data_IF_220625296305
#
_entry.id   IF_220625296305
#
_cell.length_a   1.000
_cell.length_b   1.000
_cell.length_c   1.000
_cell.angle_alpha   90.00
_cell.angle_beta   90.00
_cell.angle_gamma   90.00
#
_symmetry.space_group_name_H-M   'P 1'
#
loop_
_entity.id
_entity.type
_entity.pdbx_description
1 polymer ?
#
# COMPACT_ATOMS: atom_id res chain seq x y z
N UNK A 1 -9.78 -5.38 -26.75
CA UNK A 1 -9.83 -5.86 -25.82
C UNK A 1 -8.56 -7.00 -25.81
N UNK A 2 -8.75 -7.69 -24.66
CA UNK A 2 -7.35 -8.71 -24.27
C UNK A 2 -8.53 -9.93 -24.72
N UNK A 3 -7.31 -10.31 -25.75
CA UNK A 3 -7.93 -11.92 -26.05
C UNK A 3 -7.56 -13.19 -25.04
N UNK A 4 -7.86 -14.22 -24.52
CA UNK A 4 -7.47 -14.94 -23.51
C UNK A 4 -8.05 -16.63 -24.19
N UNK A 5 -7.17 -17.29 -23.84
CA UNK A 5 -6.88 -19.12 -24.16
C UNK A 5 -7.43 -19.65 -22.89
N UNK A 6 -7.70 -20.61 -23.33
CA UNK A 6 -7.92 -21.80 -21.97
C UNK A 6 -7.67 -23.26 -22.51
N UNK A 7 -7.20 -23.87 -21.25
CA UNK A 7 -7.18 -25.58 -21.88
C UNK A 7 -8.53 -25.75 -21.11
N UNK A 8 -9.00 -27.38 -21.37
CA UNK A 8 -9.73 -28.37 -21.16
C UNK A 8 -9.91 -28.16 -19.82
N UNK A 9 -9.56 -28.21 -19.18
CA UNK A 9 -9.35 -27.78 -17.56
C UNK A 9 -9.47 -26.31 -16.77
N UNK A 10 -10.23 -25.55 -18.04
CA UNK A 10 -9.81 -24.11 -17.70
C UNK A 10 -9.07 -23.35 -17.23
N UNK A 11 -7.60 -23.70 -17.38
CA UNK A 11 -6.77 -23.19 -16.91
C UNK A 11 -6.13 -22.21 -18.24
N UNK A 12 -5.65 -20.51 -17.74
CA UNK A 12 -5.19 -19.85 -18.55
C UNK A 12 -4.09 -20.14 -19.45
N UNK A 13 -4.11 -20.63 -20.83
CA UNK A 13 -2.52 -20.87 -21.37
C UNK A 13 -1.72 -19.66 -22.12
N UNK A 14 -2.85 -18.50 -22.47
CA UNK A 14 -2.84 -17.20 -23.00
C UNK A 14 -3.40 -15.98 -22.44
N UNK A 15 -2.49 -14.76 -22.58
CA UNK A 15 -3.35 -13.23 -22.53
C UNK A 15 -3.00 -12.64 -23.60
N UNK A 16 -3.54 -12.65 -24.89
CA UNK A 16 -2.90 -11.20 -26.20
C UNK A 16 -3.37 -10.38 -25.55
N UNK A 17 -2.73 -8.91 -25.78
CA UNK A 17 -2.92 -7.13 -25.02
C UNK A 17 -3.34 -6.94 -26.71
N UNK A 18 -3.85 -5.32 -26.54
CA UNK A 18 -4.24 -5.05 -27.69
C UNK A 18 -2.92 -4.24 -28.28
N UNK A 19 -1.75 -3.85 -27.22
CA UNK A 19 -0.43 -3.46 -27.95
C UNK A 19 0.64 -4.62 -28.51
N UNK A 20 -0.12 -5.94 -28.51
CA UNK A 20 0.68 -7.57 -29.21
C UNK A 20 1.48 -7.86 -28.24
N UNK A 21 0.97 -7.39 -27.08
CA UNK A 21 1.88 -7.92 -25.68
C UNK A 21 1.07 -9.40 -25.63
N UNK A 22 1.76 -10.50 -25.44
CA UNK A 22 1.49 -11.95 -25.22
C UNK A 22 1.99 -12.62 -23.92
N UNK A 23 1.18 -12.82 -23.19
CA UNK A 23 1.34 -13.23 -21.75
C UNK A 23 1.18 -14.74 -22.26
N UNK A 24 2.20 -15.92 -21.51
CA UNK A 24 2.31 -17.32 -21.71
C UNK A 24 1.91 -18.10 -20.42
N UNK A 25 0.89 -19.08 -20.16
CA UNK A 25 1.67 -20.07 -19.13
C UNK A 25 1.40 -21.50 -19.06
N UNK A 26 2.54 -22.22 -18.45
CA UNK A 26 2.94 -23.55 -18.41
C UNK A 26 2.64 -23.98 -17.19
N UNK A 27 1.75 -25.18 -17.47
CA UNK A 27 1.48 -26.41 -16.15
C UNK A 27 2.28 -27.71 -16.54
N UNK A 28 2.19 -27.86 -15.42
CA UNK A 28 1.86 -29.55 -15.42
C UNK A 28 0.72 -30.26 -15.32
N UNK A 29 0.61 -31.39 -15.50
CA UNK A 29 -0.61 -32.61 -15.96
C UNK A 29 -1.23 -32.45 -14.44
N UNK A 30 -0.89 -31.93 -13.20
CA UNK A 30 -1.13 -31.79 -11.80
C UNK A 30 -1.50 -30.58 -11.73
N UNK A 31 -1.88 -29.43 -12.61
CA UNK A 31 -2.30 -27.94 -12.07
C UNK A 31 -1.03 -27.52 -11.36
N UNK A 32 -0.18 -27.14 -12.19
CA UNK A 32 1.06 -26.54 -11.23
C UNK A 32 1.21 -25.70 -12.36
N UNK A 33 1.42 -24.20 -12.08
CA UNK A 33 2.08 -23.24 -13.01
C UNK A 33 3.67 -23.75 -12.94
N UNK A 34 4.24 -23.85 -14.00
CA UNK A 34 6.32 -24.07 -13.94
C UNK A 34 6.54 -23.05 -14.47
N UNK A 35 6.10 -22.66 -15.81
CA UNK A 35 6.73 -21.15 -16.13
C UNK A 35 5.45 -20.05 -16.81
N UNK A 36 6.02 -18.73 -17.06
CA UNK A 36 4.90 -17.72 -17.19
C UNK A 36 6.20 -17.22 -18.24
N UNK A 37 5.62 -16.58 -19.74
CA UNK A 37 6.45 -16.08 -20.50
C UNK A 37 5.82 -14.84 -21.33
N UNK A 38 6.76 -13.72 -21.16
CA UNK A 38 6.26 -12.46 -21.91
C UNK A 38 7.00 -12.56 -23.34
N UNK A 39 6.01 -12.10 -24.35
CA UNK A 39 5.96 -12.22 -25.81
C UNK A 39 5.61 -10.70 -26.23
N UNK A 40 7.00 -9.92 -27.15
CA UNK A 40 6.56 -9.31 -28.19
C UNK A 40 6.16 -9.38 -29.39
N UNK A 41 5.16 -9.05 -30.11
CA UNK A 41 5.22 -8.88 -31.17
C UNK A 41 5.29 -7.74 -31.98
N UNK A 42 6.28 -7.84 -32.74
CA UNK A 42 6.26 -6.48 -33.57
C UNK A 42 6.43 -7.25 -35.43
N UNK A 43 5.81 -6.63 -35.87
CA UNK A 43 6.03 -6.37 -37.68
C UNK A 43 6.08 -8.27 -38.09
N UNK A 44 5.10 -8.77 -37.38
CA UNK A 44 4.91 -10.59 -37.34
C UNK A 44 6.21 -11.14 -36.69
N UNK A 45 6.90 -10.78 -36.20
CA UNK A 45 8.19 -11.37 -35.44
C UNK A 45 7.25 -11.29 -34.05
N UNK A 46 7.46 -12.66 -33.35
CA UNK A 46 7.38 -12.87 -31.52
C UNK A 46 8.84 -12.89 -30.76
N UNK A 47 9.13 -12.05 -30.03
CA UNK A 47 10.57 -12.19 -29.61
C UNK A 47 10.20 -11.97 -27.69
N UNK A 48 10.54 -12.91 -27.22
CA UNK A 48 10.35 -13.81 -25.81
C UNK A 48 11.27 -12.43 -25.01
N UNK A 49 10.30 -11.93 -23.99
CA UNK A 49 11.05 -10.17 -23.25
C UNK A 49 11.28 -10.95 -22.23
N UNK A 50 10.51 -11.86 -21.45
CA UNK A 50 11.13 -12.09 -20.28
C UNK A 50 10.18 -13.49 -19.89
N UNK A 51 10.95 -14.70 -18.92
CA UNK A 51 10.54 -15.67 -18.36
C UNK A 51 10.14 -15.89 -16.97
N UNK A 52 9.59 -15.93 -16.43
CA UNK A 52 9.54 -16.46 -14.84
C UNK A 52 8.97 -17.88 -14.79
N UNK A 53 10.06 -18.92 -13.50
CA UNK A 53 9.92 -20.23 -13.68
C UNK A 53 9.37 -20.34 -12.00
N UNK A 54 8.95 -21.81 -11.88
CA UNK A 54 8.11 -21.92 -10.73
C UNK A 54 8.12 -23.49 -10.30
N UNK A 55 9.06 -24.01 -9.65
CA UNK A 55 9.48 -25.00 -9.15
C UNK A 55 8.63 -25.47 -7.34
N UNK A 56 8.06 -26.26 -7.94
CA UNK A 56 7.17 -27.55 -6.20
C UNK A 56 8.30 -28.48 -5.71
N UNK A 57 7.76 -28.70 -4.77
CA UNK A 57 8.12 -29.84 -3.79
C UNK A 57 7.53 -31.09 -4.43
N UNK A 58 7.83 -32.22 -3.56
CA UNK A 58 6.88 -33.32 -3.82
C UNK A 58 5.29 -33.13 -3.36
N UNK A 59 5.39 -32.71 -2.83
CA UNK A 59 3.93 -32.22 -1.84
C UNK A 59 3.33 -31.20 -2.60
N UNK A 60 4.00 -30.27 -3.74
CA UNK A 60 3.24 -29.27 -4.56
C UNK A 60 3.05 -28.23 -3.92
N UNK A 61 3.74 -27.71 -3.31
CA UNK A 61 4.03 -26.33 -2.23
C UNK A 61 4.85 -25.72 -3.28
N UNK A 62 4.99 -24.27 -3.65
CA UNK A 62 6.01 -23.85 -4.20
C UNK A 62 7.23 -23.69 -3.60
N UNK A 63 8.53 -23.48 -4.06
CA UNK A 63 9.33 -23.46 -2.81
C UNK A 63 10.26 -22.80 -3.61
N UNK A 64 10.17 -22.28 -5.20
CA UNK A 64 10.86 -21.20 -5.83
C UNK A 64 10.44 -20.65 -6.96
N UNK A 65 10.71 -19.33 -7.22
CA UNK A 65 9.91 -18.69 -8.01
C UNK A 65 11.09 -17.74 -8.65
N UNK A 66 11.34 -17.62 -9.97
CA UNK A 66 12.53 -17.02 -10.35
C UNK A 66 12.29 -16.23 -11.93
N UNK A 67 12.58 -14.79 -11.62
CA UNK A 67 12.20 -14.12 -12.93
C UNK A 67 13.68 -13.11 -13.21
N UNK A 68 14.13 -12.18 -14.09
CA UNK A 68 15.17 -12.01 -14.75
C UNK A 68 15.93 -10.75 -13.13
N UNK A 69 14.96 -10.91 -12.84
CA UNK A 69 15.23 -9.42 -11.74
C UNK A 69 15.14 -10.41 -9.95
N UNK A 70 14.73 -11.24 -9.38
CA UNK A 70 14.67 -11.80 -8.62
C UNK A 70 14.24 -13.31 -8.65
N UNK A 71 15.10 -14.31 -7.56
CA UNK A 71 14.82 -15.22 -6.85
C UNK A 71 13.66 -15.17 -5.43
N UNK A 72 12.82 -15.78 -5.93
CA UNK A 72 12.02 -15.93 -4.54
C UNK A 72 11.99 -17.32 -4.37
N UNK A 73 12.40 -18.15 -2.79
CA UNK A 73 12.61 -19.34 -2.15
C UNK A 73 11.35 -19.32 -1.00
N UNK A 74 10.99 -20.43 -0.80
CA UNK A 74 10.05 -20.79 0.42
C UNK A 74 10.04 -21.99 1.21
N UNK A 75 10.30 -22.20 2.26
CA UNK A 75 11.03 -23.02 3.24
C UNK A 75 9.68 -23.57 3.94
N UNK A 76 8.71 -24.75 3.84
CA UNK A 76 7.96 -24.95 5.02
C UNK A 76 8.17 -25.93 6.01
N UNK A 77 7.30 -25.92 7.17
CA UNK A 77 7.55 -27.18 8.08
C UNK A 77 6.68 -28.43 7.51
N UNK A 78 6.69 -29.59 8.44
CA UNK A 78 5.58 -30.40 8.20
C UNK A 78 3.96 -30.86 7.95
N UNK A 79 3.58 -29.47 8.40
CA UNK A 79 2.53 -29.45 8.74
C UNK A 79 2.06 -28.12 7.61
N UNK A 80 2.88 -27.66 6.85
CA UNK A 80 3.13 -27.47 5.65
C UNK A 80 2.84 -25.50 6.06
N UNK A 81 3.05 -25.45 6.58
CA UNK A 81 3.27 -23.33 7.10
C UNK A 81 4.03 -23.24 6.56
N UNK A 82 5.00 -21.88 6.10
CA UNK A 82 5.69 -21.17 5.50
C UNK A 82 6.68 -20.96 6.82
N UNK A 83 7.54 -21.20 6.72
CA UNK A 83 8.87 -21.26 7.63
C UNK A 83 9.58 -19.97 7.49
N UNK A 84 10.52 -20.11 6.46
CA UNK A 84 11.08 -18.85 5.48
C UNK A 84 10.70 -18.76 4.29
N UNK A 85 10.63 -17.54 4.17
CA UNK A 85 10.88 -16.65 2.52
C UNK A 85 11.88 -16.01 2.75
N UNK A 86 12.71 -16.49 0.99
CA UNK A 86 14.04 -15.69 1.08
C UNK A 86 13.82 -15.30 -0.69
N UNK A 87 14.25 -13.78 -1.01
CA UNK A 87 14.21 -12.66 -1.68
C UNK A 87 15.60 -12.28 -2.04
N UNK A 88 15.58 -12.83 -3.22
CA UNK A 88 17.50 -12.31 -3.37
C UNK A 88 18.59 -11.94 -2.44
N UNK A 89 18.24 -13.65 -1.43
CA UNK A 89 19.47 -13.92 -0.44
C UNK A 89 18.89 -12.98 1.12
N UNK A 90 18.12 -12.11 1.08
CA UNK A 90 17.38 -11.51 1.91
C UNK A 90 16.21 -12.59 2.75
N UNK A 91 16.14 -13.18 4.35
CA UNK A 91 15.57 -13.38 4.50
C UNK A 91 14.11 -13.15 5.92
N UNK A 92 12.82 -13.80 5.89
CA UNK A 92 12.14 -13.81 6.68
C UNK A 92 11.44 -14.92 7.35
N UNK A 93 12.14 -15.01 8.31
CA UNK A 93 11.61 -16.23 9.10
C UNK A 93 10.17 -16.27 9.65
N UNK A 94 9.51 -17.30 9.70
CA UNK A 94 8.36 -17.49 10.64
C UNK A 94 8.30 -18.35 11.74
N UNK A 95 7.32 -18.03 12.69
CA UNK A 95 7.33 -18.74 13.91
C UNK A 95 6.06 -18.88 14.19
N UNK A 96 5.65 -20.20 14.52
CA UNK A 96 3.88 -20.60 14.50
C UNK A 96 3.81 -21.40 15.69
N UNK A 97 3.05 -21.20 16.16
CA UNK A 97 2.37 -22.32 17.28
C UNK A 97 1.77 -23.70 16.91
N UNK A 98 2.76 -24.31 17.34
CA UNK A 98 2.22 -26.17 17.22
C UNK A 98 1.00 -26.68 17.35
N UNK A 99 0.09 -25.94 18.41
CA UNK A 99 -1.08 -26.58 18.48
C UNK A 99 -2.30 -26.03 17.50
N UNK A 100 -2.34 -24.12 17.72
CA UNK A 100 -3.35 -23.57 17.21
C UNK A 100 -2.93 -23.28 15.56
N UNK A 101 -1.69 -23.66 15.75
CA UNK A 101 -1.47 -22.90 13.74
C UNK A 101 -1.14 -21.84 13.85
N UNK A 102 -1.48 -20.47 14.87
CA UNK A 102 -0.90 -19.32 14.90
C UNK A 102 -0.07 -18.63 14.72
N UNK A 103 0.09 -17.77 13.97
CA UNK A 103 1.73 -17.00 13.65
C UNK A 103 2.13 -16.25 14.82
N UNK A 104 3.37 -16.64 15.48
CA UNK A 104 3.64 -16.59 16.58
C UNK A 104 4.96 -15.32 16.44
N UNK A 105 5.52 -15.73 15.58
CA UNK A 105 6.35 -14.25 15.33
C UNK A 105 6.85 -14.45 13.90
N UNK A 106 7.91 -13.63 13.37
CA UNK A 106 8.86 -13.52 12.74
C UNK A 106 9.78 -12.63 13.22
N UNK A 107 11.25 -13.04 12.09
CA UNK A 107 12.49 -12.46 12.00
C UNK A 107 12.71 -12.23 10.89
N UNK A 108 13.52 -11.01 10.11
CA UNK A 108 13.57 -10.63 8.67
C UNK A 108 15.43 -10.28 9.45
N UNK A 109 16.05 -10.85 8.59
CA UNK A 109 17.53 -10.27 8.29
C UNK A 109 17.74 -10.28 9.68
N UNK A 110 18.57 -8.53 9.94
CA UNK A 110 18.82 -7.77 11.08
C UNK A 110 17.93 -6.82 11.51
N UNK A 111 16.64 -6.88 10.94
CA UNK A 111 15.53 -6.23 11.79
C UNK A 111 15.14 -7.13 12.95
N UNK A 112 14.39 -5.69 13.89
CA UNK A 112 13.76 -6.50 15.06
C UNK A 112 13.22 -7.66 15.49
N UNK A 113 13.01 -8.45 15.74
CA UNK A 113 12.32 -9.40 16.02
C UNK A 113 10.83 -9.13 16.46
N UNK A 114 10.01 -9.77 15.85
CA UNK A 114 8.25 -9.61 16.37
C UNK A 114 7.91 -10.37 16.53
N UNK A 115 7.12 -10.35 17.83
CA UNK A 115 6.42 -11.67 18.27
C UNK A 115 4.72 -10.82 18.74
N UNK A 116 3.76 -12.33 19.13
CA UNK A 116 2.47 -12.10 18.88
C UNK A 116 2.21 -13.23 20.10
N UNK A 117 1.40 -12.70 20.39
CA UNK A 117 0.86 -13.71 22.10
C UNK A 117 -0.79 -13.53 21.59
N UNK A 118 -1.58 -15.00 21.62
CA UNK A 118 -3.16 -14.68 21.44
C UNK A 118 -3.77 -15.73 22.70
N UNK A 119 -4.86 -14.58 23.02
CA UNK A 119 -5.42 -15.46 23.69
C UNK A 119 -6.07 -16.66 23.94
N UNK A 120 -7.31 -17.53 24.20
CA UNK A 120 -7.64 -18.71 24.17
C UNK A 120 -9.09 -19.05 23.26
N UNK A 121 -9.25 -17.70 22.71
CA UNK A 121 -10.17 -17.30 21.41
C UNK A 121 -9.98 -17.18 20.37
N UNK A 122 -8.28 -17.49 20.26
CA UNK A 122 -7.28 -16.76 19.13
C UNK A 122 -7.03 -15.44 18.81
N UNK A 123 -7.68 -14.86 19.48
CA UNK A 123 -7.67 -12.70 19.60
C UNK A 123 -6.29 -12.41 19.50
N UNK A 124 -5.72 -12.04 18.93
CA UNK A 124 -4.46 -10.96 19.31
C UNK A 124 -4.77 -10.40 20.78
N UNK A 125 -3.48 -10.63 21.92
CA UNK A 125 -3.99 -9.64 22.69
C UNK A 125 -2.75 -9.05 23.61
N UNK A 126 -1.16 -9.44 22.71
CA UNK A 126 -0.09 -8.62 22.71
C UNK A 126 0.60 -8.82 21.21
N UNK A 127 1.55 -7.58 21.13
CA UNK A 127 2.34 -7.63 20.07
C UNK A 127 3.73 -6.72 20.92
N UNK A 128 4.72 -7.24 20.55
CA UNK A 128 6.39 -7.23 20.87
C UNK A 128 7.34 -7.22 19.73
N UNK A 129 7.90 -5.94 20.46
CA UNK A 129 9.41 -5.78 19.29
C UNK A 129 10.35 -5.87 19.71
N UNK A 130 11.13 -6.56 19.76
CA UNK A 130 12.85 -6.88 20.46
C UNK A 130 13.15 -6.76 21.20
N UNK A 131 12.10 -7.50 22.45
CA UNK A 131 11.77 -7.49 23.96
C UNK A 131 11.70 -5.80 24.36
N UNK A 132 11.01 -4.99 24.18
CA UNK A 132 10.73 -3.56 23.98
C UNK A 132 9.67 -4.32 24.77
N UNK A 133 9.05 -2.87 25.36
CA UNK A 133 7.24 -3.09 26.36
C UNK A 133 6.41 -3.07 25.22
N UNK A 134 5.45 -4.19 25.61
CA UNK A 134 4.36 -4.87 24.33
C UNK A 134 3.50 -3.95 24.28
N UNK A 135 2.60 -4.25 23.55
CA UNK A 135 1.45 -2.92 23.18
C UNK A 135 0.21 -4.65 24.12
N UNK A 136 -0.16 -4.13 24.42
CA UNK A 136 -1.41 -5.05 25.41
C UNK A 136 -2.60 -4.53 24.19
N UNK A 137 -3.22 -5.76 23.69
CA UNK A 137 -5.05 -5.31 23.44
C UNK A 137 -5.72 -5.83 24.04
N UNK A 138 -6.95 -5.13 24.19
CA UNK A 138 -8.44 -5.66 24.97
C UNK A 138 -9.36 -5.49 24.11
N UNK A 139 -10.22 -6.59 24.03
CA UNK A 139 -11.72 -6.51 22.94
C UNK A 139 -12.68 -6.65 23.87
N UNK A 140 -14.12 -6.05 23.22
CA UNK A 140 -15.10 -6.54 23.61
C UNK A 140 -15.61 -8.14 23.23
N UNK A 141 -16.77 -8.47 24.07
CA UNK A 141 -17.62 -9.47 23.57
C UNK A 141 -18.00 -9.98 21.95
N UNK A 142 -17.88 -9.20 21.30
CA UNK A 142 -17.87 -8.98 19.84
C UNK A 142 -16.89 -8.78 19.31
N UNK A 143 -15.65 -8.84 19.77
CA UNK A 143 -14.26 -9.03 19.27
C UNK A 143 -13.54 -7.83 18.32
N UNK A 144 -14.22 -6.49 18.45
CA UNK A 144 -13.54 -5.32 18.63
C UNK A 144 -12.78 -5.06 19.32
N UNK A 145 -11.56 -4.37 18.80
CA UNK A 145 -10.84 -3.97 19.41
C UNK A 145 -11.32 -2.71 20.51
N UNK A 146 -11.17 -2.59 22.01
CA UNK A 146 -11.52 -1.75 22.59
C UNK A 146 -10.35 -0.81 23.63
N UNK A 147 -9.14 -1.46 23.41
CA UNK A 147 -7.37 -0.66 24.07
C UNK A 147 -6.85 -1.42 23.66
N UNK A 148 -5.89 -0.76 23.61
CA UNK A 148 -4.38 -1.13 23.53
C UNK A 148 -3.11 0.18 24.38
N UNK A 149 -2.65 -0.66 24.57
CA UNK A 149 -1.31 0.46 25.48
C UNK A 149 -0.13 -0.67 25.52
N UNK A 150 0.83 0.53 26.08
CA UNK A 150 2.05 -0.31 26.05
C UNK A 150 2.59 0.40 27.74
N UNK A 151 3.26 -0.21 28.65
CA UNK A 151 4.10 0.17 29.36
C UNK A 151 5.29 1.37 29.20
N UNK A 152 5.21 1.21 27.67
CA UNK A 152 6.16 2.20 27.74
C UNK A 152 5.78 3.79 27.37
N UNK A 153 4.54 4.07 28.04
CA UNK A 153 3.78 4.89 28.21
C UNK A 153 2.48 5.77 27.13
N UNK A 154 2.01 4.44 26.65
CA UNK A 154 0.97 5.00 25.41
C UNK A 154 -0.13 4.27 25.81
N UNK A 155 -1.16 4.72 25.33
CA UNK A 155 -2.62 3.93 25.21
C UNK A 155 -3.37 4.57 24.15
N UNK A 156 -4.15 3.69 23.89
CA UNK A 156 -5.70 4.54 22.93
C UNK A 156 -6.87 3.43 23.43
N UNK A 157 -7.67 4.18 23.52
CA UNK A 157 -9.38 3.66 23.29
C UNK A 157 -10.33 3.87 22.20
N UNK A 158 -11.02 2.64 21.97
CA UNK A 158 -12.04 3.22 20.99
C UNK A 158 -13.34 2.53 21.37
N UNK A 159 -14.23 3.43 21.14
CA UNK A 159 -15.77 2.67 21.54
C UNK A 159 -16.58 2.96 19.94
N UNK A 160 -17.72 2.15 19.90
CA UNK A 160 -18.10 1.95 19.09
C UNK A 160 -20.07 2.10 19.45
N UNK A 161 -20.61 2.49 18.21
CA UNK A 161 -22.49 2.65 18.27
C UNK A 161 -23.13 1.69 18.32
N UNK A 162 -23.72 1.25 18.48
CA UNK A 162 -25.08 0.15 18.90
C UNK A 162 -24.84 -0.32 17.55
N UNK A 163 -24.80 -0.18 16.56
CA UNK A 163 -24.83 -0.73 15.45
C UNK A 163 -23.65 -0.96 14.62
N UNK A 164 -22.10 -0.61 16.04
CA UNK A 164 -20.60 -1.09 14.90
C UNK A 164 -19.85 -0.51 14.45
N UNK A 165 -20.28 1.14 14.27
CA UNK A 165 -19.47 1.94 13.65
C UNK A 165 -18.39 2.66 14.75
N UNK A 166 -17.54 3.26 14.09
CA UNK A 166 -16.57 4.35 14.92
C UNK A 166 -17.31 5.05 16.05
N UNK A 167 -17.89 5.11 17.04
CA UNK A 167 -18.22 6.57 17.68
C UNK A 167 -17.01 7.41 18.56
N UNK A 168 -16.33 7.29 18.83
CA UNK A 168 -15.03 7.85 19.21
C UNK A 168 -13.62 7.05 19.61
N UNK A 169 -12.28 7.52 19.06
CA UNK A 169 -11.40 7.07 19.27
C UNK A 169 -10.61 8.43 20.33
N UNK A 170 -9.54 7.70 21.16
CA UNK A 170 -8.90 8.47 22.38
C UNK A 170 -7.45 7.75 22.44
N UNK A 171 -6.74 9.01 22.25
CA UNK A 171 -4.81 7.86 22.57
C UNK A 171 -4.01 9.32 23.36
N UNK A 172 -3.10 9.04 23.66
CA UNK A 172 -2.03 9.95 24.79
C UNK A 172 -1.27 8.63 25.43
N UNK A 173 -0.96 9.89 26.50
CA UNK A 173 0.30 9.38 27.52
C UNK A 173 -0.41 8.09 28.27
N UNK A 174 -0.25 7.17 29.03
CA UNK A 174 -0.70 5.69 29.89
C UNK A 174 -0.61 6.61 31.28
N UNK A 175 -1.43 7.06 31.74
CA UNK A 175 -1.27 8.32 32.91
C UNK A 175 -2.42 7.15 33.60
N UNK A 176 -2.67 7.25 34.99
CA UNK A 176 -3.41 6.90 36.25
C UNK A 176 -4.67 7.65 35.63
N UNK A 177 -4.76 8.67 35.43
CA UNK A 177 -5.56 9.83 34.77
C UNK A 177 -6.09 9.34 33.55
N UNK A 178 -5.69 9.10 32.90
CA UNK A 178 -6.43 8.48 31.23
C UNK A 178 -6.86 7.12 31.50
N UNK A 179 -6.45 6.24 32.46
CA UNK A 179 -7.00 4.80 32.78
C UNK A 179 -8.03 5.19 33.52
N UNK A 180 -7.88 5.64 34.64
CA UNK A 180 -9.22 5.89 35.39
C UNK A 180 -10.19 6.22 34.91
N UNK A 181 -10.34 7.36 34.16
CA UNK A 181 -11.05 7.77 32.82
C UNK A 181 -11.61 6.96 32.11
N UNK A 182 -11.46 6.09 31.87
CA UNK A 182 -11.74 4.61 30.93
C UNK A 182 -12.29 3.95 31.01
N UNK A 183 -11.98 3.31 32.91
CA UNK A 183 -12.69 2.79 33.20
C UNK A 183 -13.96 3.06 33.75
N UNK A 184 -14.07 4.49 34.19
CA UNK A 184 -15.48 4.59 34.74
C UNK A 184 -16.36 5.93 33.16
N UNK A 185 -15.29 5.91 31.95
CA UNK A 185 -16.35 6.53 31.31
C UNK A 185 -17.71 5.88 30.36
N UNK A 186 -18.76 6.19 30.64
CA UNK A 186 -19.96 6.33 29.98
C UNK A 186 -19.32 5.76 28.38
N UNK A 187 -19.70 4.31 27.88
CA UNK A 187 -18.55 4.68 26.27
C UNK A 187 -19.65 5.00 25.02
N UNK A 188 -20.67 6.16 25.46
CA UNK A 188 -20.75 6.91 24.71
C UNK A 188 -20.01 8.48 24.30
N UNK A 189 -19.53 8.87 25.40
CA UNK A 189 -18.54 10.08 25.14
C UNK A 189 -17.20 9.38 25.87
N UNK A 190 -16.17 10.42 25.02
CA UNK A 190 -14.77 9.85 24.89
C UNK A 190 -14.46 10.37 26.26
N UNK A 191 -13.17 9.39 26.65
CA UNK A 191 -12.68 9.39 28.12
C UNK A 191 -12.05 10.57 28.39
N UNK A 192 -11.54 11.19 29.55
CA UNK A 192 -10.77 12.62 29.85
C UNK A 192 -9.34 11.98 30.17
N UNK A 193 -8.42 13.12 29.82
CA UNK A 193 -6.76 12.39 29.88
C UNK A 193 -6.38 12.42 28.75
N UNK A 194 -7.07 12.22 27.64
CA UNK A 194 -6.31 11.88 26.07
C UNK A 194 -5.51 13.06 25.82
N UNK A 195 -4.25 12.86 24.55
CA UNK A 195 -4.11 14.02 24.00
C UNK A 195 -4.55 14.48 22.79
N UNK A 196 -5.10 13.60 22.22
CA UNK A 196 -6.18 13.44 20.71
C UNK A 196 -7.52 12.97 21.24
N UNK A 197 -8.26 13.22 21.24
CA UNK A 197 -9.80 12.70 20.80
C UNK A 197 -10.60 12.77 19.38
N UNK A 198 -10.85 11.93 18.53
CA UNK A 198 -11.37 11.96 17.40
C UNK A 198 -12.98 11.28 17.85
N UNK A 199 -14.02 12.05 17.47
CA UNK A 199 -15.49 11.90 17.33
C UNK A 199 -16.46 11.50 16.48
N UNK A 200 -16.99 10.79 16.12
CA UNK A 200 -17.44 10.23 14.97
C UNK A 200 -19.32 10.64 15.20
N UNK A 201 -19.69 11.43 14.12
CA UNK A 201 -21.01 11.24 13.46
C UNK A 201 -21.60 11.07 12.75
N UNK A 202 -22.60 10.15 12.34
CA UNK A 202 -22.93 9.33 10.92
C UNK A 202 -24.62 9.91 10.36
N UNK A 203 -24.68 9.66 8.95
CA UNK A 203 -25.68 9.94 8.35
C UNK A 203 -27.07 8.86 8.56
N UNK A 204 -28.14 8.98 8.48
CA UNK A 204 -29.13 8.03 8.58
C UNK A 204 -28.68 6.78 7.60
N UNK A 205 -27.88 7.22 6.82
CA UNK A 205 -27.36 6.32 5.47
C UNK A 205 -25.94 5.44 6.08
N UNK A 206 -25.75 5.75 6.89
CA UNK A 206 -23.44 5.63 7.85
C UNK A 206 -22.93 6.32 7.62
N UNK A 207 -23.09 7.25 6.29
CA UNK A 207 -21.51 8.07 5.59
C UNK A 207 -21.20 8.75 6.82
N UNK A 208 -19.95 9.20 7.26
CA UNK A 208 -19.71 10.09 8.21
C UNK A 208 -19.87 11.59 7.90
N UNK A 209 -20.97 11.96 8.25
CA UNK A 209 -21.41 13.35 8.59
C UNK A 209 -20.62 14.45 9.30
N UNK A 210 -19.90 14.15 10.47
CA UNK A 210 -18.87 15.19 10.99
C UNK A 210 -18.12 14.26 11.85
N UNK A 211 -17.04 14.72 11.81
CA UNK A 211 -15.36 14.13 12.96
C UNK A 211 -15.27 15.54 13.48
N UNK A 212 -15.27 15.45 14.43
CA UNK A 212 -14.59 15.88 15.94
C UNK A 212 -13.27 15.81 16.16
N UNK A 213 -12.50 16.77 16.54
CA UNK A 213 -10.83 16.33 16.33
C UNK A 213 -9.80 17.46 17.33
N UNK A 214 -9.96 17.37 18.53
CA UNK A 214 -8.98 17.82 19.40
C UNK A 214 -8.14 18.60 18.62
N UNK A 215 -7.12 18.28 17.98
CA UNK A 215 -6.08 18.74 17.01
C UNK A 215 -6.68 19.58 15.75
N UNK A 216 -7.78 18.73 15.02
CA UNK A 216 -7.80 19.32 13.61
C UNK A 216 -9.23 20.53 13.29
N UNK A 217 -9.81 20.58 14.88
CA UNK A 217 -11.25 20.73 15.15
C UNK A 217 -12.68 20.24 14.37
N UNK A 218 -13.67 20.73 13.81
CA UNK A 218 -14.60 20.14 13.50
C UNK A 218 -14.71 19.83 11.66
N UNK A 219 -14.43 18.69 11.29
CA UNK A 219 -14.70 18.02 9.51
C UNK A 219 -15.82 18.01 9.61
N UNK A 220 -16.97 18.68 8.46
CA UNK A 220 -18.20 17.95 8.12
C UNK A 220 -18.17 17.76 6.45
N UNK A 221 -19.13 17.08 6.67
CA UNK A 221 -19.42 16.47 4.57
C UNK A 221 -20.74 16.47 4.53
N UNK A 222 -20.50 16.86 3.48
CA UNK A 222 -22.02 16.74 2.58
C UNK A 222 -22.24 15.85 1.54
N UNK A 223 -22.97 15.09 1.21
CA UNK A 223 -23.60 14.19 -0.02
C UNK A 223 -24.33 14.35 -0.81
N UNK A 224 -24.18 13.71 -2.26
CA UNK A 224 -25.53 13.82 -2.62
C UNK A 224 -26.22 12.66 -2.53
N UNK A 225 -27.11 12.04 -3.51
CA UNK A 225 -28.39 11.13 -3.21
C UNK A 225 -27.50 9.45 -4.11
N UNK A 226 -25.80 9.56 -4.29
CA UNK A 226 -25.37 8.48 -5.16
C UNK A 226 -23.86 8.80 -3.61
N UNK A 227 -24.35 8.76 -2.32
CA UNK A 227 -23.46 8.88 -1.07
C UNK A 227 -22.19 9.28 -1.73
N UNK A 228 -22.12 10.36 -2.71
CA UNK A 228 -20.50 10.94 -2.97
C UNK A 228 -20.81 12.50 -2.45
N UNK A 229 -19.39 12.51 -1.67
CA UNK A 229 -18.93 13.73 -1.07
C UNK A 229 -19.15 15.16 -1.83
N UNK A 230 -20.24 15.81 -1.67
CA UNK A 230 -19.77 17.26 -2.47
C UNK A 230 -19.18 18.41 -1.81
N UNK A 231 -19.24 18.51 -0.48
CA UNK A 231 -18.68 19.46 0.15
C UNK A 231 -17.91 18.90 0.92
N UNK A 232 -16.80 19.56 1.66
CA UNK A 232 -16.26 19.22 2.64
C UNK A 232 -15.68 20.19 3.27
N UNK A 233 -15.92 20.53 4.37
CA UNK A 233 -15.71 21.58 5.20
C UNK A 233 -14.91 21.47 6.81
N UNK A 234 -14.03 22.33 6.27
CA UNK A 234 -12.33 21.81 7.56
C UNK A 234 -12.45 22.68 8.64
N UNK A 235 -12.43 22.64 9.81
CA UNK A 235 -12.22 23.84 10.82
C UNK A 235 -10.64 23.53 11.16
N UNK A 236 -10.13 24.30 12.37
CA UNK A 236 -8.99 24.35 13.35
C UNK A 236 -7.29 25.16 11.89
N UNK A 237 -6.49 24.83 12.41
CA UNK A 237 -5.41 25.29 12.15
C UNK A 237 -4.90 25.19 10.32
N UNK A 238 -6.08 24.58 9.76
CA UNK A 238 -6.02 24.27 8.12
C UNK A 238 -7.18 24.53 7.79
N UNK A 239 -8.29 25.56 7.97
CA UNK A 239 -9.70 25.37 7.83
C UNK A 239 -9.81 25.76 6.28
N UNK A 240 -10.50 24.86 5.65
CA UNK A 240 -10.76 25.49 4.58
C UNK A 240 -12.16 24.48 3.71
N UNK A 241 -12.91 25.39 2.80
CA UNK A 241 -14.08 24.74 2.19
C UNK A 241 -13.71 23.90 0.76
N UNK A 242 -14.10 22.67 0.91
CA UNK A 242 -14.47 22.06 -0.22
C UNK A 242 -15.40 21.61 -1.11
N UNK A 243 -15.19 21.56 -2.30
CA UNK A 243 -16.68 21.38 -3.21
C UNK A 243 -15.96 20.20 -4.58
N UNK A 244 -16.71 19.77 -4.60
CA UNK A 244 -16.79 18.84 -5.47
C UNK A 244 -18.17 18.27 -6.41
N UNK A 245 -18.30 18.34 -7.89
CA UNK A 245 -18.97 17.82 -8.89
C UNK A 245 -18.34 16.64 -9.93
N UNK A 246 -19.57 15.79 -10.18
CA UNK A 246 -19.21 14.44 -10.83
C UNK A 246 -20.68 14.87 -12.12
N UNK A 247 -19.30 14.48 -12.81
CA UNK A 247 -20.36 14.20 -14.51
C UNK A 247 -21.54 12.94 -14.22
N UNK A 248 -22.31 12.94 -15.41
CA UNK A 248 -23.39 12.21 -15.58
C UNK A 248 -22.51 10.00 -15.21
N UNK A 249 -21.45 10.46 -15.85
CA UNK A 249 -21.04 8.88 -15.41
C UNK A 249 -20.44 8.63 -13.85
N UNK A 250 -20.25 9.49 -12.99
CA UNK A 250 -20.67 9.45 -11.19
C UNK A 250 -18.87 9.65 -11.20
N UNK A 251 -17.72 10.48 -12.10
CA UNK A 251 -16.74 10.41 -12.41
C UNK A 251 -16.75 12.01 -11.75
N UNK A 252 -15.51 12.28 -10.75
CA UNK A 252 -14.84 13.70 -10.35
C UNK A 252 -14.83 14.44 -11.13
N UNK A 253 -15.65 15.57 -11.98
CA UNK A 253 -15.60 16.28 -12.74
C UNK A 253 -14.63 18.14 -12.60
N UNK A 254 -14.89 18.39 -11.02
CA UNK A 254 -14.67 19.45 -10.54
C UNK A 254 -14.70 19.81 -9.21
N UNK A 255 -13.22 20.27 -8.85
CA UNK A 255 -13.04 20.03 -7.42
C UNK A 255 -12.66 22.20 -7.14
N UNK A 256 -13.22 22.20 -6.56
CA UNK A 256 -13.05 23.96 -5.74
C UNK A 256 -12.46 24.05 -4.13
N UNK A 257 -11.61 24.35 -4.42
CA UNK A 257 -11.41 24.67 -2.51
C UNK A 257 -10.39 26.11 -2.32
N UNK A 258 -11.46 26.03 -0.93
CA UNK A 258 -11.54 27.90 -1.01
C UNK A 258 -10.72 27.75 0.80
N UNK A 259 -9.32 28.20 0.66
CA UNK A 259 -8.81 28.50 2.31
C UNK A 259 -9.86 29.41 3.24
N UNK A 260 -9.94 29.54 4.24
CA UNK A 260 -10.38 30.13 5.15
C UNK A 260 -9.68 31.64 5.11
N UNK A 261 -8.49 31.39 5.30
CA UNK A 261 -7.35 32.53 4.78
C UNK A 261 -7.22 32.99 3.97
N UNK A 262 -7.51 34.82 3.46
CA UNK A 262 -7.13 35.36 2.09
C UNK A 262 -6.13 35.56 2.03
N UNK A 263 -5.15 34.96 2.54
CA UNK A 263 -3.94 34.85 2.02
C UNK A 263 -3.51 33.75 0.91
N UNK A 264 -3.98 32.95 1.31
CA UNK A 264 -4.08 31.80 0.23
C UNK A 264 -5.26 31.81 -0.92
N UNK A 265 -4.32 31.53 -2.05
CA UNK A 265 -5.01 31.12 -3.30
C UNK A 265 -6.32 30.19 -3.19
N UNK A 266 -7.71 30.45 -3.77
CA UNK A 266 -8.58 29.41 -4.41
C UNK A 266 -7.88 28.92 -5.62
N UNK A 267 -8.08 27.74 -5.09
CA UNK A 267 -7.87 26.43 -6.31
C UNK A 267 -8.92 25.61 -6.97
N UNK A 268 -8.85 25.99 -7.97
CA UNK A 268 -9.90 25.19 -8.86
C UNK A 268 -9.37 24.18 -9.87
N UNK A 269 -9.85 23.34 -9.73
CA UNK A 269 -9.35 21.71 -10.91
C UNK A 269 -10.34 21.59 -11.52
N UNK A 270 -10.50 21.19 -12.95
CA UNK A 270 -11.34 20.37 -13.82
C UNK A 270 -10.45 19.16 -14.43
N UNK A 271 -11.09 18.62 -14.47
CA UNK A 271 -11.48 16.69 -15.00
C UNK A 271 -11.90 16.55 -16.26
N UNK A 272 -10.54 16.41 -17.27
CA UNK A 272 -11.28 16.08 -18.71
C UNK A 272 -10.59 14.49 -18.70
N UNK A 273 -12.04 13.84 -19.29
CA UNK A 273 -11.82 12.39 -19.51
C UNK A 273 -12.28 11.87 -21.21
N UNK A 274 -11.90 11.01 -21.75
CA UNK A 274 -12.09 10.36 -22.91
C UNK A 274 -11.46 9.14 -22.70
N UNK A 275 -13.01 8.48 -22.99
CA UNK A 275 -13.28 6.80 -22.79
C UNK A 275 -12.47 6.11 -21.20
N UNK A 276 -13.26 6.86 -20.00
CA UNK A 276 -13.01 6.46 -18.39
C UNK A 276 -11.43 7.05 -18.07
N UNK A 277 -10.64 7.42 -19.09
CA UNK A 277 -9.46 7.89 -18.56
C UNK A 277 -9.17 9.51 -18.58
N UNK A 278 -8.62 9.89 -16.94
CA UNK A 278 -8.19 11.59 -17.17
C UNK A 278 -7.37 11.78 -18.29
N UNK A 279 -7.60 12.72 -19.28
CA UNK A 279 -6.69 13.05 -20.50
C UNK A 279 -5.86 14.27 -19.90
N UNK A 280 -6.29 14.78 -18.49
CA UNK A 280 -6.40 16.27 -18.25
C UNK A 280 -6.79 16.49 -16.80
N UNK A 281 -5.89 16.77 -15.90
CA UNK A 281 -6.21 17.62 -14.54
C UNK A 281 -5.33 19.05 -14.23
N UNK A 282 -6.07 20.02 -14.35
CA UNK A 282 -5.45 21.13 -14.42
C UNK A 282 -4.53 21.46 -15.25
N UNK A 283 -3.24 21.81 -14.90
CA UNK A 283 -1.89 22.14 -15.71
C UNK A 283 -1.31 20.59 -16.13
N UNK A 284 -2.13 19.80 -15.79
CA UNK A 284 -1.06 18.37 -16.41
C UNK A 284 -2.38 17.85 -17.18
N UNK A 285 -1.47 17.44 -18.37
CA UNK A 285 -2.06 16.31 -19.45
C UNK A 285 -1.44 15.34 -19.71
N UNK A 286 -2.14 14.01 -19.89
CA UNK A 286 -1.62 12.53 -19.45
C UNK A 286 -2.17 11.86 -21.10
N UNK A 287 -1.04 10.86 -21.58
CA UNK A 287 -1.12 10.25 -22.43
C UNK A 287 -1.32 8.16 -21.78
N UNK A 288 -1.99 7.70 -22.92
CA UNK A 288 -1.70 6.56 -22.45
C UNK A 288 -1.96 5.42 -23.48
N UNK A 289 -1.60 4.13 -23.69
CA UNK A 289 -1.14 3.34 -24.77
C UNK A 289 -2.24 2.59 -24.41
N UNK A 290 -2.32 1.67 -25.36
CA UNK A 290 -3.47 0.70 -26.34
C UNK A 290 -3.91 -0.26 -24.89
N UNK A 291 -3.33 -0.69 -23.72
CA UNK A 291 -3.80 -0.97 -22.69
C UNK A 291 -4.12 -0.56 -21.47
N UNK A 292 -3.86 0.93 -21.60
CA UNK A 292 -4.28 1.98 -20.58
C UNK A 292 -3.50 2.38 -19.65
N UNK A 293 -2.32 1.73 -20.00
CA UNK A 293 -1.15 2.58 -18.97
C UNK A 293 -0.55 3.74 -19.00
N UNK A 294 -0.46 4.60 -18.33
CA UNK A 294 -0.37 6.05 -18.56
C UNK A 294 1.31 5.92 -19.07
N UNK A 295 1.93 6.33 -19.91
CA UNK A 295 3.00 6.41 -20.99
C UNK A 295 3.86 8.01 -20.75
N UNK A 296 2.75 8.89 -20.62
CA UNK A 296 3.28 10.39 -20.75
C UNK A 296 2.62 11.43 -19.66
N UNK A 297 3.42 12.22 -18.98
CA UNK A 297 2.46 12.82 -18.00
C UNK A 297 3.18 14.12 -18.55
N UNK A 298 2.76 15.29 -18.58
CA UNK A 298 2.88 16.54 -19.61
C UNK A 298 2.32 17.76 -18.16
N UNK A 299 3.21 18.69 -17.52
CA UNK A 299 2.64 19.58 -16.77
C UNK A 299 3.18 20.80 -17.57
N UNK A 300 1.89 22.03 -17.76
CA UNK A 300 2.28 23.20 -18.42
C UNK A 300 1.92 24.11 -18.02
N UNK A 301 2.69 24.95 -16.95
CA UNK A 301 2.72 26.12 -16.23
C UNK A 301 2.85 27.39 -17.35
N UNK A 302 1.90 28.14 -17.02
CA UNK A 302 1.99 29.54 -17.95
C UNK A 302 3.43 30.43 -17.40
N UNK A 303 3.80 30.37 -18.33
CA UNK A 303 5.42 30.98 -18.66
C UNK A 303 6.42 30.51 -18.65
N UNK A 304 6.43 29.14 -18.25
CA UNK A 304 7.36 27.89 -18.18
C UNK A 304 7.43 27.00 -19.30
N UNK A 305 8.74 26.23 -19.45
CA UNK A 305 8.47 25.37 -21.15
C UNK A 305 7.90 24.17 -19.93
N UNK A 306 7.39 23.15 -20.67
CA UNK A 306 6.57 21.75 -20.47
C UNK A 306 7.63 20.88 -19.31
N UNK A 307 7.18 20.29 -18.68
CA UNK A 307 7.97 19.41 -17.85
C UNK A 307 7.02 17.82 -18.48
N UNK A 308 7.97 17.02 -19.01
CA UNK A 308 7.34 16.27 -19.52
C UNK A 308 8.41 14.92 -18.32
N UNK A 309 7.37 13.39 -18.17
CA UNK A 309 7.68 12.23 -17.74
C UNK A 309 6.82 11.61 -18.59
N UNK A 310 7.91 10.31 -18.80
CA UNK A 310 8.09 9.60 -19.78
C UNK A 310 8.21 7.94 -19.05
N UNK A 311 6.96 6.81 -18.93
CA UNK A 311 6.66 6.12 -18.30
C UNK A 311 7.05 4.58 -19.12
N UNK A 312 7.55 3.70 -19.05
CA UNK A 312 7.68 2.28 -19.30
C UNK A 312 7.28 1.31 -18.68
N UNK A 313 6.41 0.13 -19.31
CA UNK A 313 6.02 -0.74 -18.36
C UNK A 313 5.93 -2.48 -19.07
N UNK A 314 6.14 -3.67 -18.49
CA UNK A 314 6.08 -4.45 -18.83
C UNK A 314 4.84 -5.62 -19.38
N UNK A 315 5.19 -6.32 -19.79
CA UNK A 315 3.72 -7.00 -19.86
C UNK A 315 2.82 -7.45 -19.20
N UNK A 316 3.04 -7.63 -18.12
CA UNK A 316 2.63 -7.54 -16.74
C UNK A 316 1.63 -6.11 -16.27
N UNK A 317 1.41 -5.30 -16.73
CA UNK A 317 1.39 -3.67 -17.11
C UNK A 317 1.80 -3.14 -15.33
N UNK A 318 3.50 -3.74 -15.31
CA UNK A 318 3.60 -3.19 -14.23
C UNK A 318 4.38 -2.00 -14.36
N UNK A 319 4.84 -0.83 -13.41
CA UNK A 319 5.90 0.64 -14.43
C UNK A 319 7.22 -0.15 -14.01
N UNK A 320 7.97 -0.38 -14.78
CA UNK A 320 9.66 -0.75 -15.07
C UNK A 320 10.34 0.43 -14.78
N UNK A 321 10.15 1.60 -15.04
CA UNK A 321 10.71 2.74 -14.97
C UNK A 321 10.32 4.03 -15.42
N UNK A 322 11.00 5.03 -15.21
CA UNK A 322 10.28 6.29 -16.01
C UNK A 322 11.54 7.37 -16.31
N UNK A 323 11.20 8.60 -17.42
CA UNK A 323 12.31 9.30 -17.24
C UNK A 323 11.59 10.66 -16.78
N UNK A 324 12.63 11.68 -15.88
CA UNK A 324 12.10 12.56 -15.62
C UNK A 324 12.03 14.01 -16.20
N UNK A 325 11.45 14.89 -16.45
CA UNK A 325 11.63 16.81 -17.17
C UNK A 325 13.03 16.94 -17.27
N UNK A 326 14.32 16.35 -16.49
CA UNK A 326 14.83 17.04 -16.12
C UNK A 326 16.72 15.78 -16.85
N UNK A 327 15.62 14.67 -17.41
CA UNK A 327 16.61 13.14 -17.90
C UNK A 327 16.74 12.39 -17.40
N UNK A 328 16.90 12.14 -15.16
CA UNK A 328 17.01 11.39 -14.70
C UNK A 328 16.09 9.95 -15.40
N UNK A 329 16.76 8.88 -15.41
CA UNK A 329 16.45 7.79 -15.76
C UNK A 329 16.18 7.03 -14.50
N UNK A 330 15.06 6.24 -13.87
CA UNK A 330 14.51 5.38 -13.10
C UNK A 330 14.19 4.31 -13.66
N UNK A 331 14.68 3.21 -13.14
CA UNK A 331 14.51 1.33 -13.43
C UNK A 331 13.60 1.08 -11.82
N UNK A 332 12.54 0.22 -12.19
CA UNK A 332 12.38 -0.63 -10.92
C UNK A 332 12.07 -1.85 -11.75
N UNK A 333 12.66 -2.95 -10.31
CA UNK A 333 12.61 -4.04 -10.60
C UNK A 333 11.24 -4.85 -9.42
N UNK A 334 11.14 -5.85 -10.29
CA UNK A 334 10.20 -6.62 -9.58
C UNK A 334 10.36 -7.99 -8.91
N UNK A 335 9.68 -8.85 -8.05
CA UNK A 335 9.79 -10.09 -8.46
C UNK A 335 8.73 -11.05 -8.68
N UNK A 336 8.88 -12.29 -9.19
CA UNK A 336 7.83 -13.49 -9.55
C UNK A 336 6.75 -12.57 -9.12
N UNK A 337 5.88 -12.69 -8.12
CA UNK A 337 4.57 -12.26 -7.73
C UNK A 337 4.25 -10.78 -8.03
N UNK A 338 5.18 -9.78 -8.52
CA UNK A 338 5.03 -8.21 -8.82
C UNK A 338 4.96 -7.76 -7.81
N UNK A 339 5.52 -7.96 -6.29
CA UNK A 339 6.15 -7.15 -5.23
C UNK A 339 7.24 -6.35 -5.90
N UNK A 340 8.04 -4.96 -5.91
CA UNK A 340 8.22 -4.07 -6.14
C UNK A 340 9.50 -3.95 -5.12
N UNK A 341 11.08 -5.03 -5.39
CA UNK A 341 12.19 -5.43 -4.85
C UNK A 341 13.13 -4.31 -4.95
N UNK A 342 12.85 -3.61 -6.17
CA UNK A 342 14.35 -1.98 -5.68
C UNK A 342 13.60 -0.90 -6.86
N UNK A 343 13.85 -0.20 -6.83
CA UNK A 343 14.33 1.56 -7.18
C UNK A 343 15.78 1.96 -7.18
N UNK A 344 15.82 2.10 -8.73
CA UNK A 344 17.08 2.80 -8.85
C UNK A 344 16.96 3.99 -9.71
N UNK A 345 17.77 5.09 -9.40
CA UNK A 345 18.22 6.05 -10.44
C UNK A 345 19.88 5.30 -11.16
N UNK A 346 19.09 5.46 -12.46
CA UNK A 346 20.31 4.96 -13.61
C UNK A 346 21.07 5.51 -13.89
N UNK A 347 20.86 6.85 -14.42
CA UNK A 347 21.52 8.03 -15.55
C UNK A 347 20.77 9.04 -14.82
N UNK A 348 22.28 10.20 -14.25
CA UNK A 348 21.52 11.45 -14.77
C UNK A 348 22.10 12.21 -15.77
N UNK A 349 21.60 12.55 -16.83
CA UNK A 349 22.08 13.64 -17.74
C UNK A 349 22.13 15.29 -17.77
N UNK A 350 22.28 15.44 -16.11
CA UNK A 350 22.89 16.51 -15.95
C UNK A 350 23.97 16.78 -15.91
N UNK A 351 25.50 15.51 -15.97
CA UNK A 351 26.91 15.35 -15.89
C UNK A 351 27.20 15.98 -15.05
N UNK A 352 26.83 16.05 -13.88
CA UNK A 352 27.09 16.93 -12.42
C UNK A 352 27.73 15.29 -11.79
N UNK A 353 28.46 15.64 -11.17
CA UNK A 353 29.57 14.77 -10.24
C UNK A 353 28.15 14.25 -8.68
N UNK A 354 27.70 12.91 -9.10
CA UNK A 354 26.75 12.59 -7.53
C UNK A 354 27.49 12.63 -6.23
N UNK A 355 27.16 13.12 -5.29
CA UNK A 355 28.20 12.68 -3.87
C UNK A 355 28.08 11.18 -3.64
N UNK A 356 28.57 11.11 -3.29
CA UNK A 356 28.71 9.08 -2.24
C UNK A 356 27.61 8.77 -1.90
N UNK A 357 27.74 10.43 -0.88
CA UNK A 357 26.52 9.33 0.31
C UNK A 357 24.88 10.38 -0.51
N UNK A 358 25.06 10.30 -1.83
CA UNK A 358 23.40 10.88 -2.15
C UNK A 358 22.70 9.80 -2.32
N UNK A 359 21.81 9.56 -2.17
CA UNK A 359 20.40 8.36 -2.24
C UNK A 359 20.14 8.48 -3.61
N UNK A 360 20.85 7.15 -4.21
CA UNK A 360 20.27 6.84 -5.67
C UNK A 360 19.12 5.68 -5.71
N UNK A 361 18.63 4.84 -4.52
CA UNK A 361 17.65 4.50 -4.53
C UNK A 361 16.87 3.70 -3.40
N UNK A 362 16.15 2.95 -3.72
CA UNK A 362 15.82 2.12 -2.32
C UNK A 362 15.41 0.11 -2.93
N UNK A 363 15.93 -0.37 -1.79
CA UNK A 363 15.16 -1.97 -1.68
C UNK A 363 14.26 -2.01 -0.66
N UNK A 364 13.51 -2.88 -1.20
CA UNK A 364 12.66 -3.50 -0.35
C UNK A 364 12.13 -4.94 -0.02
N UNK A 365 12.03 -5.22 1.08
CA UNK A 365 11.83 -6.63 1.42
C UNK A 365 10.25 -6.73 1.89
N UNK A 366 9.69 -7.90 1.70
CA UNK A 366 8.66 -8.33 1.20
C UNK A 366 8.87 -9.70 2.81
N UNK A 367 7.31 -10.22 3.49
CA UNK A 367 7.01 -11.22 4.31
C UNK A 367 5.29 -11.11 3.10
N UNK A 368 5.53 -12.57 2.56
CA UNK A 368 4.18 -12.33 2.18
C UNK A 368 4.02 -11.33 1.20
N UNK A 369 2.69 -10.64 0.77
CA UNK A 369 1.93 -9.53 0.73
C UNK A 369 2.85 -8.04 1.28
N UNK A 370 3.11 -8.15 2.48
CA UNK A 370 3.53 -7.49 3.25
C UNK A 370 4.85 -6.52 2.91
N UNK A 371 4.80 -5.20 2.69
CA UNK A 371 6.23 -4.59 2.36
C UNK A 371 6.68 -4.27 4.11
N UNK A 372 7.63 -4.83 4.39
CA UNK A 372 8.27 -4.47 5.89
C UNK A 372 9.37 -3.54 6.00
N UNK A 373 10.01 -3.47 4.92
CA UNK A 373 11.23 -2.50 4.55
C UNK A 373 11.72 -1.89 3.43
N UNK A 374 11.83 -0.65 3.77
CA UNK A 374 12.64 0.30 2.84
C UNK A 374 14.13 0.77 3.23
N UNK A 375 14.63 0.11 2.45
CA UNK A 375 16.38 0.32 2.58
C UNK A 375 17.05 1.43 1.73
N UNK A 376 17.49 2.72 1.75
CA UNK A 376 18.25 3.45 0.91
C UNK A 376 19.19 2.91 0.96
N UNK A 377 19.77 3.03 -0.97
CA UNK A 377 21.12 2.80 -1.22
C UNK A 377 21.58 3.94 -1.69
N UNK A 378 23.08 4.05 -1.42
CA UNK A 378 23.60 5.45 -1.65
C UNK A 378 24.42 5.18 -2.80
N UNK A 379 25.00 6.22 -3.39
CA UNK A 379 25.41 6.41 -5.03
C UNK A 379 27.05 5.33 -4.86
N UNK A 380 27.56 5.55 -4.25
CA UNK A 380 28.75 4.81 -3.93
C UNK A 380 28.41 3.01 -3.68
N UNK A 381 26.98 2.45 -3.78
CA UNK A 381 26.83 1.27 -3.92
C UNK A 381 26.31 0.85 -2.05
N UNK A 382 27.02 1.52 -1.07
CA UNK A 382 26.40 1.37 -0.07
C UNK A 382 25.06 1.75 0.30
N UNK A 383 24.47 0.51 1.44
CA UNK A 383 22.92 0.25 1.43
C UNK A 383 22.88 0.85 2.70
N UNK A 384 22.22 1.34 3.59
CA UNK A 384 21.78 1.91 4.36
C UNK A 384 20.88 1.77 4.90
N UNK A 385 21.45 0.27 5.55
CA UNK A 385 20.28 -0.45 6.83
C UNK A 385 20.06 0.60 7.69
N UNK A 386 20.46 1.32 9.03
CA UNK A 386 20.40 2.32 9.53
C UNK A 386 19.47 3.20 9.81
N UNK A 387 19.06 3.68 8.28
CA UNK A 387 18.40 4.22 7.66
C UNK A 387 17.12 3.76 7.15
N UNK A 388 16.92 2.88 7.06
CA UNK A 388 15.44 1.75 6.89
C UNK A 388 14.35 1.82 7.45
N UNK A 389 13.22 2.06 6.64
CA UNK A 389 11.82 2.12 7.53
C UNK A 389 11.46 1.02 7.32
N UNK A 390 10.69 0.79 8.70
CA UNK A 390 10.24 -0.59 8.68
C UNK A 390 8.49 -0.14 9.17
N UNK A 391 7.80 -1.18 8.51
CA UNK A 391 6.75 -1.37 8.94
C UNK A 391 6.42 -2.41 9.45
N UNK A 392 5.64 -2.31 10.59
CA UNK A 392 5.20 -3.43 11.18
C UNK A 392 3.41 -4.13 11.13
N UNK A 393 2.77 -5.21 10.78
CA UNK A 393 1.19 -5.27 10.91
C UNK A 393 0.77 -5.99 11.59
N UNK A 394 -0.16 -6.18 11.93
CA UNK A 394 -0.99 -7.11 12.77
C UNK A 394 -1.01 -8.45 11.59
N UNK A 395 -1.22 -9.54 12.57
CA UNK A 395 -1.02 -10.73 11.64
C UNK A 395 -2.61 -11.26 10.69
N UNK A 396 -2.50 -11.33 10.25
CA UNK A 396 -3.26 -11.12 8.73
C UNK A 396 -3.78 -10.41 8.27
N UNK A 397 -3.44 -8.71 8.99
CA UNK A 397 -4.22 -7.79 8.00
C UNK A 397 -3.27 -7.58 7.08
N UNK A 398 -4.68 -7.10 5.67
CA UNK A 398 -4.46 -6.93 4.45
C UNK A 398 -3.77 -5.68 4.84
N UNK A 399 -2.62 -5.65 3.42
CA UNK A 399 -2.03 -4.27 3.16
C UNK A 399 -3.12 -2.98 2.49
#
# INVERSE_FOLDING_TARGET
>A
TIHYQYDAAGRRLTARYPNHQLLRWCYTDDDRITRQEAWQEEAGQCTLCSVTTYDHDAQGRLVRAANPDAVVAFAYDEAGRLTRETINGRAVSHQWDPLSGLPTGYQADTLPAVSWYYGLNGRLMQWQLDGHAPLQMQHDGLGREIARESAAGFIQSQAYTPVGLLAHQTAGRSSDWFKQTLYEADPHFPPRGSAVTRHWHYTPAYNVACMEDTRWDETRYGYNVNDQVVTAQFGGPRACDEQFVYDAGQHLHYQKRVPERLSQDVRQSYHTQQTGRVIQHGACAYRYDENGRRTEKTEQRRGYRPRTWRYRWDAQDRLTGFISPEGARWRYCYDAFGRRISKRKETDDTGQPVKPTAIIGYDYLWSGEQLIEETPVYADGTVGYEQSIHWLYEPGALT
#
